data_IF_385651214791
#
_entry.id   IF_385651214791
#
_cell.length_a   1.000
_cell.length_b   1.000
_cell.length_c   1.000
_cell.angle_alpha   90.00
_cell.angle_beta   90.00
_cell.angle_gamma   90.00
#
_symmetry.space_group_name_H-M   'P 1'
#
loop_
_entity.id
_entity.type
_entity.pdbx_description
1 polymer ?
#
# COMPACT_ATOMS: atom_id res chain seq x y z
N UNK A 1 7.00 -9.27 18.70
CA UNK A 1 5.80 -8.62 18.94
C UNK A 1 4.68 -8.02 18.26
N UNK A 2 3.67 -8.44 18.62
CA UNK A 2 2.41 -7.24 17.28
C UNK A 2 2.78 -5.90 17.84
N UNK A 3 2.07 -5.31 16.91
CA UNK A 3 2.44 -3.83 17.10
C UNK A 3 0.91 -3.76 17.84
N UNK A 4 -0.18 -4.62 18.52
CA UNK A 4 -1.01 -4.39 19.33
C UNK A 4 -0.55 -5.10 20.75
N UNK A 5 0.73 -4.88 20.86
CA UNK A 5 1.11 -5.94 22.22
C UNK A 5 1.81 -4.52 23.08
N UNK A 6 1.92 -3.67 22.84
CA UNK A 6 1.91 -2.13 23.37
C UNK A 6 0.80 -2.29 24.32
N UNK A 7 0.47 -1.54 25.85
CA UNK A 7 -0.16 -1.96 26.76
C UNK A 7 -1.01 -0.11 26.69
N UNK A 8 -2.36 -0.11 26.53
CA UNK A 8 -3.07 0.73 26.43
C UNK A 8 -2.60 1.73 26.88
N UNK A 9 -1.64 2.97 26.59
CA UNK A 9 -1.08 4.27 27.31
C UNK A 9 -2.25 4.93 27.45
N UNK A 10 -2.71 5.50 28.85
CA UNK A 10 -3.56 6.25 29.08
C UNK A 10 -3.69 7.50 28.77
N UNK A 11 -4.44 7.48 27.55
CA UNK A 11 -4.99 8.51 27.05
C UNK A 11 -5.37 10.22 28.07
N UNK A 12 -3.96 10.96 27.87
CA UNK A 12 -3.92 11.99 28.96
C UNK A 12 -3.30 12.85 27.51
N UNK A 13 -4.51 14.56 28.09
CA UNK A 13 -4.20 15.54 27.28
C UNK A 13 -2.31 15.77 26.56
N UNK A 14 -1.71 16.06 27.83
CA UNK A 14 -0.26 16.00 27.53
C UNK A 14 0.35 14.81 26.81
N UNK A 15 0.29 13.81 26.93
CA UNK A 15 0.02 12.19 25.84
C UNK A 15 -0.53 12.90 24.00
N UNK A 16 -1.53 13.23 23.99
CA UNK A 16 -1.90 13.31 22.66
C UNK A 16 -1.75 14.91 22.21
N UNK A 17 -0.83 16.02 23.14
CA UNK A 17 -0.54 17.20 22.42
C UNK A 17 0.85 16.62 22.23
N UNK A 18 1.73 15.85 22.80
CA UNK A 18 2.98 15.45 22.33
C UNK A 18 2.71 14.30 21.12
N UNK A 19 1.74 13.96 21.26
CA UNK A 19 1.93 12.78 19.68
C UNK A 19 1.15 13.54 18.65
N UNK A 20 0.69 14.10 18.80
CA UNK A 20 0.48 15.41 17.67
C UNK A 20 1.57 16.57 16.97
N UNK A 21 2.15 17.10 18.52
CA UNK A 21 3.47 17.67 17.71
C UNK A 21 4.34 16.91 16.82
N UNK A 22 4.62 16.09 17.52
CA UNK A 22 5.34 14.92 16.95
C UNK A 22 5.16 14.96 15.60
N UNK A 23 4.02 13.93 15.19
CA UNK A 23 3.22 13.70 13.61
C UNK A 23 3.15 15.12 12.78
N UNK A 24 3.37 16.12 13.33
CA UNK A 24 3.15 16.86 12.40
C UNK A 24 4.82 17.66 12.11
N UNK A 25 5.70 17.52 13.03
CA UNK A 25 7.03 18.00 12.67
C UNK A 25 7.93 16.61 12.16
N UNK A 26 7.52 15.35 12.26
CA UNK A 26 8.22 14.57 12.29
C UNK A 26 7.83 14.23 10.54
N UNK A 27 6.72 14.46 10.19
CA UNK A 27 6.13 14.37 8.51
C UNK A 27 6.56 15.61 7.92
N UNK A 28 7.04 16.44 8.82
CA UNK A 28 7.42 18.31 7.70
C UNK A 28 8.87 17.46 7.74
N UNK A 29 9.11 17.75 8.71
CA UNK A 29 11.06 17.88 9.17
C UNK A 29 11.86 16.42 9.17
N UNK A 30 10.65 15.42 9.18
CA UNK A 30 11.93 14.09 9.02
C UNK A 30 12.21 13.81 10.33
N UNK A 31 12.23 12.03 10.60
CA UNK A 31 12.32 11.81 12.23
C UNK A 31 13.85 11.96 12.76
N UNK A 32 14.77 11.61 11.64
CA UNK A 32 15.99 11.85 12.88
C UNK A 32 16.63 13.45 12.96
N UNK A 33 16.46 14.43 12.17
CA UNK A 33 16.60 15.82 12.30
C UNK A 33 16.01 16.25 13.79
N UNK A 34 14.86 15.80 13.92
CA UNK A 34 13.99 16.71 15.26
C UNK A 34 14.62 15.73 16.32
N UNK A 35 14.89 16.67 17.39
CA UNK A 35 15.13 16.30 18.74
C UNK A 35 13.88 16.72 19.68
N UNK A 36 14.18 15.75 20.84
CA UNK A 36 12.89 15.60 22.05
C UNK A 36 12.84 17.17 22.81
N UNK A 37 13.41 18.07 22.64
CA UNK A 37 13.44 19.63 23.08
C UNK A 37 12.70 20.05 22.17
N UNK A 38 12.89 20.00 20.57
CA UNK A 38 11.93 20.59 19.76
C UNK A 38 10.86 20.33 20.06
N UNK A 39 10.05 18.94 20.53
CA UNK A 39 8.99 18.04 20.36
C UNK A 39 8.29 18.83 21.44
N UNK A 40 9.14 19.19 22.86
CA UNK A 40 8.16 19.39 24.14
C UNK A 40 7.70 21.05 23.96
N UNK A 41 8.70 21.51 23.23
CA UNK A 41 8.77 23.28 22.94
C UNK A 41 7.52 22.90 22.11
N UNK A 42 7.03 22.09 21.30
CA UNK A 42 6.13 22.61 20.23
C UNK A 42 5.02 22.09 20.69
N UNK A 43 4.90 20.86 21.70
CA UNK A 43 3.55 20.24 22.46
C UNK A 43 3.08 21.11 23.79
N UNK A 44 4.06 22.53 24.21
CA UNK A 44 4.12 22.70 25.39
C UNK A 44 3.88 21.93 26.31
N UNK A 45 4.79 21.52 26.97
CA UNK A 45 5.09 20.49 28.10
C UNK A 45 6.81 20.40 28.63
N UNK A 46 7.05 20.12 29.62
CA UNK A 46 8.14 20.27 30.36
C UNK A 46 8.58 18.77 29.61
N UNK A 47 9.86 18.78 29.69
CA UNK A 47 10.93 17.33 28.95
C UNK A 47 10.44 16.05 30.36
N UNK A 48 10.09 16.39 31.47
CA UNK A 48 9.92 15.44 32.72
C UNK A 48 8.53 14.71 32.36
N UNK A 49 7.77 16.04 31.78
CA UNK A 49 6.53 15.22 30.99
C UNK A 49 6.47 14.27 30.03
N UNK A 50 7.56 14.55 28.74
CA UNK A 50 7.55 13.82 27.93
C UNK A 50 8.17 12.33 28.19
N UNK A 51 9.15 12.27 28.89
CA UNK A 51 9.71 10.94 29.74
C UNK A 51 8.29 10.09 30.48
N UNK A 52 8.07 11.07 31.11
CA UNK A 52 6.63 9.85 31.71
C UNK A 52 5.73 9.21 30.96
N UNK A 53 5.53 10.11 29.62
CA UNK A 53 4.53 9.06 28.42
C UNK A 53 5.25 8.81 27.67
N UNK A 54 6.42 8.94 27.13
CA UNK A 54 7.60 7.94 26.34
C UNK A 54 8.79 7.49 26.90
N UNK A 55 9.03 6.67 27.50
CA UNK A 55 10.09 6.59 27.97
C UNK A 55 11.96 6.64 26.99
N UNK A 56 11.15 6.90 25.83
CA UNK A 56 11.94 7.12 24.61
C UNK A 56 12.16 7.83 23.66
N UNK A 57 12.34 8.68 22.45
CA UNK A 57 12.00 9.13 21.50
C UNK A 57 11.72 7.83 20.48
N UNK A 58 11.87 6.72 19.86
CA UNK A 58 11.97 5.49 19.66
C UNK A 58 10.27 5.10 20.01
N UNK A 59 9.79 5.07 21.48
CA UNK A 59 8.57 4.49 21.81
C UNK A 59 7.59 6.14 21.30
N UNK A 60 8.15 7.34 20.87
CA UNK A 60 7.32 8.32 20.49
C UNK A 60 7.05 8.12 18.75
N UNK A 61 7.86 8.00 18.26
CA UNK A 61 8.04 7.45 16.88
C UNK A 61 6.90 6.49 17.19
N UNK A 62 7.11 5.25 17.41
CA UNK A 62 6.80 4.00 17.41
C UNK A 62 4.96 4.51 17.35
N UNK A 63 4.28 5.32 18.71
CA UNK A 63 3.60 5.55 18.64
C UNK A 63 2.82 6.91 17.53
N UNK A 64 3.44 7.45 16.63
CA UNK A 64 3.37 7.99 15.75
C UNK A 64 2.88 7.28 14.65
N UNK A 65 4.07 6.27 14.44
CA UNK A 65 3.63 5.27 12.65
C UNK A 65 2.28 4.80 13.34
N UNK A 66 1.85 4.07 14.99
CA UNK A 66 0.72 3.39 15.04
C UNK A 66 -0.32 4.29 14.69
N UNK A 67 -0.50 5.55 15.15
CA UNK A 67 -1.35 6.50 14.63
C UNK A 67 -1.53 6.88 13.53
N UNK A 68 -0.59 6.89 12.92
CA UNK A 68 -0.49 7.08 11.18
C UNK A 68 -1.45 5.52 10.69
N UNK A 69 -0.85 4.54 11.01
CA UNK A 69 -1.65 2.80 10.89
C UNK A 69 -3.06 2.97 11.18
N UNK A 70 -3.41 3.00 12.33
CA UNK A 70 -5.02 3.87 12.85
C UNK A 70 -5.88 4.27 11.86
N UNK A 71 -5.08 5.39 11.37
CA UNK A 71 -6.04 6.42 10.17
C UNK A 71 -6.13 5.20 9.25
N UNK A 72 -5.01 4.90 8.51
CA UNK A 72 -5.26 4.09 7.12
C UNK A 72 -6.32 2.87 7.38
N UNK A 73 -6.52 2.17 9.01
CA UNK A 73 -6.62 1.16 9.19
C UNK A 73 -9.05 2.01 9.11
N UNK A 74 -8.74 2.69 9.66
CA UNK A 74 -9.96 3.40 9.67
C UNK A 74 -10.58 3.78 8.23
N UNK A 75 -10.15 4.20 7.62
CA UNK A 75 -10.57 4.51 5.93
C UNK A 75 -10.58 3.72 5.21
N UNK A 76 -10.31 2.37 5.86
CA UNK A 76 -9.98 0.80 5.08
C UNK A 76 -11.60 0.67 5.01
N UNK A 77 -11.69 0.68 6.37
CA UNK A 77 -13.28 0.51 7.31
C UNK A 77 -14.29 0.82 6.55
N UNK A 78 -14.30 2.68 6.63
CA UNK A 78 -14.72 3.12 6.58
C UNK A 78 -15.41 2.60 4.45
N UNK A 79 -14.12 2.93 3.82
CA UNK A 79 -14.99 2.63 2.43
C UNK A 79 -14.76 0.75 2.23
N UNK A 80 -15.13 -0.27 3.16
CA UNK A 80 -15.63 -1.43 3.24
C UNK A 80 -16.87 -1.05 3.56
N UNK A 81 -17.37 -0.42 3.98
CA UNK A 81 -18.48 -0.35 4.88
C UNK A 81 -19.31 0.71 3.70
N UNK A 82 -18.71 1.67 2.47
CA UNK A 82 -19.26 2.06 1.74
C UNK A 82 -19.54 1.50 0.47
N UNK A 83 -18.60 0.54 0.46
CA UNK A 83 -18.59 -0.03 -0.87
C UNK A 83 -19.87 -0.83 -1.47
N UNK A 84 -20.13 -1.05 -3.03
CA UNK A 84 -21.39 -1.74 -3.46
C UNK A 84 -20.47 -3.32 -3.32
N UNK A 85 -19.36 -3.46 -3.83
CA UNK A 85 -18.98 -5.22 -4.25
C UNK A 85 -17.45 -4.30 -4.15
N UNK A 86 -16.46 -6.06 -3.97
CA UNK A 86 -14.94 -5.74 -4.16
C UNK A 86 -14.27 -5.30 -4.46
N UNK A 87 -14.53 -4.57 -5.86
CA UNK A 87 -13.88 -3.71 -6.55
C UNK A 87 -14.48 -2.08 -6.88
N UNK A 88 -15.33 -2.02 -6.30
CA UNK A 88 -15.73 -0.86 -5.84
C UNK A 88 -14.95 -0.35 -4.34
N UNK A 89 -14.45 -1.50 -3.11
CA UNK A 89 -13.58 -1.01 -2.32
C UNK A 89 -12.27 -0.67 -2.87
N UNK A 90 -11.87 -1.59 -3.74
CA UNK A 90 -10.59 -0.80 -4.45
C UNK A 90 -10.64 0.14 -4.91
N UNK A 91 -11.27 0.53 -5.48
CA UNK A 91 -11.62 1.42 -6.54
C UNK A 91 -11.57 3.07 -5.02
N UNK A 92 -12.47 3.36 -4.07
CA UNK A 92 -12.49 4.05 -3.11
C UNK A 92 -11.37 3.77 -2.35
N UNK A 93 -10.26 2.74 -1.79
CA UNK A 93 -9.48 2.77 -1.02
C UNK A 93 -8.20 3.48 -2.11
N UNK A 94 -8.20 3.73 -3.56
CA UNK A 94 -7.64 4.46 -4.82
C UNK A 94 -7.68 5.80 -4.42
N UNK A 95 -9.28 6.03 -4.39
CA UNK A 95 -9.47 7.47 -4.74
C UNK A 95 -8.98 8.18 -3.39
N UNK A 96 -8.94 7.51 -1.87
CA UNK A 96 -8.73 7.92 -0.53
C UNK A 96 -7.28 8.04 -0.98
N UNK A 97 -6.20 7.37 -1.50
CA UNK A 97 -4.82 7.74 -1.61
C UNK A 97 -4.73 8.90 -2.65
N UNK A 98 -5.73 8.40 -3.90
CA UNK A 98 -5.15 9.96 -4.95
C UNK A 98 -5.92 11.20 -4.25
N UNK A 99 -6.47 11.27 -3.73
CA UNK A 99 -6.81 12.45 -2.71
C UNK A 99 -5.66 13.05 -2.04
N UNK A 100 -5.17 12.32 -1.05
CA UNK A 100 -3.71 12.28 -0.37
C UNK A 100 -2.84 13.46 -1.04
N UNK A 101 -2.72 13.54 -2.20
CA UNK A 101 -1.21 13.94 -3.15
C UNK A 101 -1.82 15.51 -3.36
N UNK A 102 -2.93 16.15 -3.16
CA UNK A 102 -3.28 17.53 -3.04
C UNK A 102 -3.17 18.24 -1.33
N UNK A 103 -3.06 17.42 -0.36
CA UNK A 103 -2.82 17.92 0.49
C UNK A 103 -2.07 18.63 0.92
N UNK A 104 -2.16 20.16 1.44
CA UNK A 104 -0.98 21.17 1.55
C UNK A 104 0.14 20.55 1.92
N UNK A 105 0.59 19.86 2.58
CA UNK A 105 1.99 19.71 3.37
C UNK A 105 1.82 17.98 3.09
N UNK A 106 1.50 17.62 1.56
CA UNK A 106 1.87 16.26 1.36
C UNK A 106 3.38 15.97 1.01
N UNK A 107 3.89 14.83 2.08
CA UNK A 107 5.22 14.46 1.79
C UNK A 107 5.53 13.31 1.08
N UNK A 108 4.50 12.84 1.06
CA UNK A 108 4.49 11.30 0.57
C UNK A 108 4.34 10.10 1.79
N UNK A 109 4.40 8.89 1.78
CA UNK A 109 4.11 8.06 2.50
C UNK A 109 4.92 7.97 4.00
N UNK A 110 4.12 8.51 4.76
CA UNK A 110 4.96 8.31 6.24
C UNK A 110 5.83 7.27 6.55
N UNK A 111 5.16 5.37 6.35
CA UNK A 111 6.17 4.83 6.16
C UNK A 111 7.40 4.90 5.47
N UNK A 112 7.24 5.04 4.28
CA UNK A 112 8.55 5.28 3.01
C UNK A 112 9.47 6.04 3.52
N UNK A 113 8.71 7.13 4.26
CA UNK A 113 10.17 8.00 4.97
C UNK A 113 10.64 7.93 6.07
N UNK A 114 9.63 6.79 7.21
CA UNK A 114 10.56 6.63 8.27
C UNK A 114 11.82 5.27 7.75
N UNK A 115 11.24 4.30 6.77
CA UNK A 115 12.33 3.18 6.34
C UNK A 115 13.05 3.77 5.70
N UNK A 116 13.42 5.21 5.20
CA UNK A 116 14.47 6.12 4.79
C UNK A 116 15.30 6.51 5.68
N UNK A 117 14.98 6.84 7.04
CA UNK A 117 16.09 7.03 7.83
C UNK A 117 16.26 5.74 8.86
N UNK A 118 15.99 4.84 8.93
CA UNK A 118 16.58 3.73 9.55
C UNK A 118 17.10 2.60 9.18
N UNK A 119 18.06 2.68 9.57
CA UNK A 119 19.04 1.49 8.18
C UNK A 119 18.82 0.06 9.09
N UNK A 120 18.68 -0.35 10.20
CA UNK A 120 18.20 -1.35 10.93
C UNK A 120 17.16 -2.40 10.65
N UNK A 121 17.09 -3.30 9.86
CA UNK A 121 16.30 -4.64 8.97
C UNK A 121 15.17 -4.99 10.50
N UNK A 122 16.22 -4.95 11.39
CA UNK A 122 15.71 -5.93 12.80
C UNK A 122 15.19 -4.78 13.55
N UNK A 123 15.08 -3.33 13.33
CA UNK A 123 14.60 -2.35 14.29
C UNK A 123 13.20 -2.55 14.77
N UNK A 124 12.86 -2.01 15.70
CA UNK A 124 11.44 -1.75 15.77
C UNK A 124 10.84 -1.05 14.67
N UNK A 125 11.39 0.32 14.39
CA UNK A 125 11.08 1.32 13.64
C UNK A 125 10.56 0.25 12.20
N UNK A 126 11.44 -0.10 11.91
CA UNK A 126 11.53 -1.09 10.60
C UNK A 126 10.37 -2.05 10.75
N UNK A 127 10.29 -2.77 11.58
CA UNK A 127 9.34 -3.90 11.80
C UNK A 127 7.82 -3.42 11.96
N UNK A 128 7.61 -2.01 12.60
CA UNK A 128 6.64 -0.99 12.63
C UNK A 128 6.27 -0.86 11.06
N UNK A 129 7.46 -0.67 10.20
CA UNK A 129 6.61 -0.57 8.83
C UNK A 129 6.53 -1.24 8.08
N UNK A 130 7.01 -2.34 8.36
CA UNK A 130 7.00 -4.00 7.80
C UNK A 130 5.64 -4.37 8.13
N UNK A 131 5.23 -4.05 9.59
CA UNK A 131 3.99 -4.76 9.30
C UNK A 131 2.72 -4.08 8.64
N UNK A 132 2.84 -2.68 8.84
CA UNK A 132 2.02 -1.59 8.20
C UNK A 132 1.96 -2.24 6.44
N UNK A 133 3.01 -2.15 6.11
CA UNK A 133 3.05 -3.18 4.49
C UNK A 133 2.48 -3.89 4.04
N UNK A 134 2.58 -5.07 4.98
CA UNK A 134 1.96 -6.91 4.87
C UNK A 134 0.29 -6.85 5.68
N UNK A 135 -0.04 -5.81 6.30
CA UNK A 135 -1.28 -5.19 6.80
C UNK A 135 -2.28 -5.09 5.25
N UNK A 136 -1.37 -3.53 4.60
CA UNK A 136 -2.01 -3.24 3.62
C UNK A 136 -2.44 -4.24 1.96
N UNK A 137 -0.77 -4.93 2.27
CA UNK A 137 -0.93 -5.66 0.80
C UNK A 137 -1.74 -6.82 1.06
N UNK A 138 -2.17 -7.57 2.25
CA UNK A 138 -3.08 -8.23 3.09
C UNK A 138 -4.63 -7.96 2.39
N UNK A 139 -4.78 -7.05 2.95
CA UNK A 139 -6.14 -5.65 2.79
C UNK A 139 -6.33 -6.15 1.55
N UNK A 140 -5.21 -5.41 0.41
CA UNK A 140 -6.11 -5.42 -0.90
C UNK A 140 -5.98 -6.96 -1.64
N UNK A 141 -4.94 -7.96 -1.25
CA UNK A 141 -5.20 -9.28 -1.81
C UNK A 141 -6.04 -9.61 -1.57
N UNK A 142 -6.70 -9.87 -0.11
CA UNK A 142 -7.94 -10.33 0.04
C UNK A 142 -9.25 -10.02 -0.57
N UNK A 143 -9.45 -8.56 -0.74
CA UNK A 143 -10.32 -7.87 -1.56
C UNK A 143 -10.39 -8.29 -2.98
N UNK A 144 -9.12 -8.35 -3.82
CA UNK A 144 -8.75 -9.05 -4.96
C UNK A 144 -9.35 -10.71 -4.68
N UNK A 145 -9.34 -11.04 -4.15
CA UNK A 145 -9.92 -12.36 -4.00
C UNK A 145 -11.05 -12.65 -3.86
N UNK A 146 -11.71 -11.60 -2.80
CA UNK A 146 -13.50 -11.60 -2.92
C UNK A 146 -13.98 -11.25 -3.96
N UNK A 147 -13.08 -10.63 -4.59
CA UNK A 147 -13.76 -9.87 -6.19
C UNK A 147 -13.39 -10.73 -7.12
N UNK A 148 -13.00 -12.12 -6.65
CA UNK A 148 -12.24 -13.28 -7.88
C UNK A 148 -11.45 -13.42 -8.75
N UNK A 149 -10.71 -12.51 -7.99
CA UNK A 149 -9.45 -12.60 -9.43
C UNK A 149 -8.78 -13.52 -9.12
N UNK A 150 -8.21 -13.97 -10.74
CA UNK A 150 -7.33 -15.36 -10.50
C UNK A 150 -6.01 -15.09 -10.18
N UNK A 151 -5.54 -14.48 -9.92
CA UNK A 151 -3.97 -14.12 -9.36
C UNK A 151 -4.04 -13.27 -8.28
N UNK A 152 -4.39 -13.14 -6.94
CA UNK A 152 -4.78 -11.81 -5.76
C UNK A 152 -3.52 -11.62 -5.46
N UNK A 153 -2.75 -12.25 -5.38
CA UNK A 153 -0.82 -11.70 -4.85
C UNK A 153 -0.82 -10.58 -5.74
N UNK A 154 -0.28 -11.40 -6.85
CA UNK A 154 0.56 -10.48 -7.78
C UNK A 154 -1.01 -8.98 -8.15
N UNK A 155 -1.81 -9.19 -8.31
CA UNK A 155 -2.85 -8.10 -8.20
C UNK A 155 -2.25 -6.85 -7.27
N UNK A 156 -2.18 -7.38 -6.10
CA UNK A 156 -2.35 -6.53 -4.69
C UNK A 156 -0.81 -6.18 -4.91
N UNK A 157 0.35 -6.71 -5.32
CA UNK A 157 1.54 -6.21 -5.38
C UNK A 157 1.71 -5.47 -6.29
N UNK A 158 0.95 -5.49 -7.29
CA UNK A 158 1.14 -4.23 -8.16
C UNK A 158 0.22 -2.78 -7.77
N UNK A 159 -1.31 -3.34 -7.12
CA UNK A 159 -1.27 -1.92 -6.54
C UNK A 159 -0.52 -0.89 -4.96
N UNK A 160 -0.11 -1.73 -4.90
CA UNK A 160 0.83 -1.58 -3.77
C UNK A 160 2.26 -0.98 -4.41
N UNK A 161 2.78 -1.44 -5.62
CA UNK A 161 3.54 -0.42 -6.48
C UNK A 161 3.03 0.74 -7.20
N UNK A 162 2.07 0.73 -7.44
CA UNK A 162 1.18 1.73 -7.95
C UNK A 162 0.63 3.00 -7.07
N UNK A 163 0.61 2.71 -5.93
CA UNK A 163 0.51 3.47 -4.70
C UNK A 163 1.68 4.15 -4.87
N UNK A 164 2.76 3.26 -3.71
CA UNK A 164 3.65 3.46 -3.60
C UNK A 164 4.85 5.09 -4.91
N UNK A 165 4.21 4.68 -5.84
CA UNK A 165 5.11 5.36 -7.17
C UNK A 165 4.07 6.72 -7.51
N UNK A 166 2.47 6.37 -6.98
CA UNK A 166 1.98 7.80 -7.11
C UNK A 166 2.09 8.93 -5.88
N UNK A 167 2.70 8.17 -4.92
CA UNK A 167 2.83 8.93 -3.52
C UNK A 167 3.95 9.71 -3.98
N UNK A 168 4.73 9.20 -4.35
CA UNK A 168 6.52 9.47 -4.77
C UNK A 168 6.06 10.71 -6.06
N UNK A 169 5.69 10.04 -7.00
CA UNK A 169 5.44 10.93 -7.86
C UNK A 169 4.43 12.12 -7.54
N UNK A 170 3.51 12.02 -6.97
CA UNK A 170 2.69 13.30 -6.59
C UNK A 170 3.73 14.87 -5.18
N UNK A 171 5.01 13.56 -4.64
CA UNK A 171 5.43 14.65 -3.90
C UNK A 171 6.99 15.48 -4.21
N UNK A 172 7.23 14.73 -5.37
CA UNK A 172 8.63 15.36 -6.34
C UNK A 172 7.84 15.76 -7.61
N UNK A 173 6.77 15.69 -7.89
CA UNK A 173 6.77 16.55 -9.37
C UNK A 173 5.04 16.91 -9.52
N UNK A 174 4.14 16.96 -10.28
CA UNK A 174 2.80 16.90 -10.45
C UNK A 174 1.63 15.99 -10.30
N UNK A 175 0.84 16.75 -8.88
CA UNK A 175 0.42 15.86 -8.35
C UNK A 175 -1.00 14.95 -9.28
N UNK A 176 -1.15 16.06 -10.08
CA UNK A 176 -2.47 16.11 -11.13
C UNK A 176 -2.39 14.78 -12.04
N UNK A 177 -0.76 14.86 -12.39
CA UNK A 177 -0.16 14.15 -13.45
C UNK A 177 0.25 12.37 -12.56
N UNK A 178 0.46 12.69 -11.50
CA UNK A 178 0.68 11.06 -10.56
C UNK A 178 -0.69 11.32 -9.87
N UNK A 179 -1.96 11.70 -10.00
CA UNK A 179 -3.30 10.81 -9.91
C UNK A 179 -4.09 10.57 -10.85
N UNK A 180 -3.81 10.83 -11.88
CA UNK A 180 -4.20 10.56 -13.73
C UNK A 180 -3.30 9.62 -14.00
N UNK A 181 -2.61 9.55 -14.23
CA UNK A 181 -1.62 7.76 -14.12
C UNK A 181 -1.94 6.74 -13.24
N UNK A 182 -2.36 7.07 -11.91
CA UNK A 182 -2.57 6.05 -10.42
C UNK A 182 -4.02 5.64 -11.17
N UNK A 183 -5.28 6.67 -11.04
CA UNK A 183 -6.35 6.20 -11.51
C UNK A 183 -6.34 5.22 -12.58
N UNK A 184 -5.58 5.90 -13.86
CA UNK A 184 -5.71 4.92 -14.96
C UNK A 184 -5.46 3.46 -14.69
N UNK A 185 -4.35 3.47 -14.16
CA UNK A 185 -3.62 1.59 -14.02
C UNK A 185 -4.23 1.62 -12.90
N UNK A 186 -5.39 1.95 -11.95
CA UNK A 186 -6.14 1.07 -10.63
C UNK A 186 -7.29 0.85 -12.02
N UNK A 187 -7.70 1.47 -12.66
CA UNK A 187 -8.99 1.43 -13.62
C UNK A 187 -8.59 -0.25 -14.10
N UNK A 188 -7.22 0.00 -15.27
CA UNK A 188 -6.67 -1.33 -15.89
C UNK A 188 -6.33 -2.51 -14.70
N UNK A 189 -5.84 -2.34 -14.16
CA UNK A 189 -5.95 -3.66 -13.05
C UNK A 189 -7.34 -4.46 -12.53
N UNK A 190 -8.33 -3.87 -12.17
CA UNK A 190 -9.39 -3.95 -12.23
C UNK A 190 -10.68 -4.28 -13.31
N UNK A 191 -10.22 -3.76 -14.41
CA UNK A 191 -10.72 -4.30 -16.03
C UNK A 191 -11.09 -6.16 -15.75
N UNK A 192 -10.52 -6.62 -15.14
CA UNK A 192 -10.83 -8.26 -14.73
C UNK A 192 -12.01 -8.47 -14.12
N UNK A 193 -12.28 -7.41 -13.34
CA UNK A 193 -13.63 -7.87 -12.65
C UNK A 193 -15.04 -7.49 -13.43
N UNK A 194 -14.68 -6.34 -14.34
CA UNK A 194 -15.82 -5.82 -14.95
C UNK A 194 -16.15 -6.85 -16.39
N UNK A 195 -14.97 -7.61 -16.83
CA UNK A 195 -15.23 -8.83 -17.85
C UNK A 195 -15.95 -9.67 -17.41
N UNK A 196 -16.84 -9.84 -17.63
CA UNK A 196 -18.34 -11.58 -17.57
C UNK A 196 -16.78 -12.59 -17.75
N UNK A 197 -16.55 -13.47 -17.13
CA UNK A 197 -15.41 -14.97 -17.33
C UNK A 197 -16.14 -15.72 -19.14
N UNK A 198 -15.01 -15.10 -19.95
CA UNK A 198 -15.35 -15.18 -21.12
C UNK A 198 -15.33 -17.04 -21.32
N UNK A 199 -16.44 -17.62 -21.12
CA UNK A 199 -16.68 -18.88 -21.08
C UNK A 199 -16.03 -19.73 -22.08
N UNK A 200 -14.97 -20.53 -21.53
CA UNK A 200 -13.91 -21.36 -21.53
C UNK A 200 -14.51 -22.08 -23.61
N UNK A 201 -14.20 -21.42 -23.73
CA UNK A 201 -14.07 -21.98 -25.49
C UNK A 201 -13.30 -23.32 -25.99
N UNK A 202 -13.89 -24.59 -25.89
CA UNK A 202 -13.35 -25.59 -25.84
C UNK A 202 -12.85 -25.56 -27.13
N UNK A 203 -10.97 -25.85 -26.65
CA UNK A 203 -10.16 -25.82 -28.58
C UNK A 203 -11.14 -26.62 -29.29
N UNK A 204 -11.24 -26.96 -29.98
CA UNK A 204 -11.69 -28.11 -31.12
C UNK A 204 -10.47 -28.21 -31.65
N UNK A 205 -10.05 -29.17 -31.54
CA UNK A 205 -8.73 -30.77 -31.46
C UNK A 205 -8.76 -30.28 -33.19
N UNK A 206 -7.95 -29.89 -34.43
CA UNK A 206 -7.75 -29.82 -35.37
C UNK A 206 -7.62 -30.81 -35.91
N UNK A 207 -8.88 -31.87 -36.48
CA UNK A 207 -8.90 -33.00 -37.24
C UNK A 207 -7.33 -33.10 -37.87
N UNK A 208 -6.91 -34.38 -37.60
CA UNK A 208 -5.63 -34.66 -38.41
C UNK A 208 -5.94 -34.31 -39.95
N UNK A 209 -5.17 -33.84 -40.51
CA UNK A 209 -5.06 -33.53 -42.16
C UNK A 209 -4.41 -34.66 -42.66
N UNK A 210 -5.61 -35.26 -43.79
CA UNK A 210 -5.42 -36.41 -44.36
C UNK A 210 -3.77 -36.43 -45.00
N UNK A 211 -2.96 -36.70 -44.72
CA UNK A 211 -1.62 -37.28 -45.71
C UNK A 211 -2.06 -37.62 -47.04
N UNK A 212 -1.51 -37.12 -48.25
CA UNK A 212 -1.34 -37.37 -49.61
C UNK A 212 -0.78 -38.62 -49.73
N UNK A 213 -1.45 -39.67 -50.21
CA UNK A 213 -0.93 -41.12 -51.08
C UNK A 213 0.15 -40.48 -51.84
N UNK A 214 1.34 -40.92 -51.60
CA UNK A 214 2.33 -41.17 -52.87
C UNK A 214 2.04 -42.21 -53.79
N UNK A 215 1.92 -42.19 -55.18
CA UNK A 215 1.70 -42.98 -56.10
C UNK A 215 3.30 -43.15 -56.36
N UNK A 216 3.77 -44.72 -56.39
CA UNK A 216 4.69 -45.35 -56.71
C UNK A 216 4.92 -45.70 -58.35
N UNK A 217 5.30 -44.81 -59.64
CA UNK A 217 5.86 -44.93 -60.14
C UNK A 217 6.92 -46.11 -60.85
N UNK A 218 6.41 -47.17 -61.02
CA UNK A 218 7.85 -48.07 -61.61
C UNK A 218 7.99 -47.38 -62.93
N UNK A 219 9.38 -47.68 -63.08
CA UNK A 219 9.22 -47.20 -64.96
C UNK A 219 11.14 -47.93 -64.82
N UNK A 220 10.92 -49.14 -65.32
CA UNK A 220 11.79 -50.27 -65.72
C UNK A 220 12.56 -49.28 -67.10
N UNK A 221 13.76 -50.28 -67.08
CA UNK A 221 14.43 -50.07 -68.66
C UNK A 221 15.57 -49.13 -68.56
N UNK A 222 16.98 -49.78 -68.77
CA UNK A 222 17.49 -50.45 -69.99
C UNK A 222 18.70 -49.64 -70.60
N UNK A 223 19.54 -49.86 -70.79
CA UNK A 223 20.78 -50.07 -70.87
C UNK A 223 21.83 -49.93 -70.44
#
# INVERSE_FOLDING_TARGET
>A
MRITDLPPAKNSAPRERLLDAAARIFYAEGINTVGVARIVEEAGVTLATFYRHFPSKQDLILAYLQRVHDDFDSRAAAAREAAKDPGDMLRLIGNNIAAQLFEPDFRGCAFINAASEFEDPDGPIMRAVLTHRTWFHDLVRDTFASAGHPQPDLAASRYVMLRDGATTAGYLGDPSLAREAFDRSVAELLRFIDQPAETDNPVTDPTPSEAPRTSTRTSAQSQ
#
